data_IF_373413012197
#
_entry.id   IF_373413012197
#
_cell.length_a   1.000
_cell.length_b   1.000
_cell.length_c   1.000
_cell.angle_alpha   90.00
_cell.angle_beta   90.00
_cell.angle_gamma   90.00
#
_symmetry.space_group_name_H-M   'P 1'
#
loop_
_entity.id
_entity.type
_entity.pdbx_description
1 polymer ?
#
# COMPACT_ATOMS: atom_id res chain seq x y z
N UNK A 1 71.24 -47.43 14.33
CA UNK A 1 71.32 -45.69 14.05
C UNK A 1 69.81 -45.45 13.07
N UNK A 2 68.94 -44.87 14.16
CA UNK A 2 68.67 -43.16 14.67
C UNK A 2 67.32 -42.82 13.54
N UNK A 3 65.95 -42.17 13.92
CA UNK A 3 65.74 -40.94 13.11
C UNK A 3 64.77 -41.71 12.31
N UNK A 4 63.20 -41.26 11.87
CA UNK A 4 62.48 -40.27 13.00
C UNK A 4 60.96 -40.14 13.61
N UNK A 5 60.58 -39.61 14.27
CA UNK A 5 58.99 -39.97 14.48
C UNK A 5 58.56 -38.14 14.26
N UNK A 6 57.78 -38.43 13.21
CA UNK A 6 56.89 -37.24 12.97
C UNK A 6 55.85 -36.97 13.91
N UNK A 7 55.37 -36.16 14.45
CA UNK A 7 54.45 -35.69 15.75
C UNK A 7 53.64 -34.94 14.55
N UNK A 8 52.44 -35.04 14.13
CA UNK A 8 50.84 -34.79 13.81
C UNK A 8 50.60 -34.05 14.93
N UNK A 9 51.13 -32.59 14.80
CA UNK A 9 50.38 -31.83 15.94
C UNK A 9 49.05 -31.53 15.60
N UNK A 10 48.15 -32.42 16.71
CA UNK A 10 46.52 -32.07 16.86
C UNK A 10 46.36 -30.07 17.03
N UNK A 11 45.53 -29.73 16.30
CA UNK A 11 44.74 -28.51 16.40
C UNK A 11 43.62 -28.96 17.26
N UNK A 12 43.62 -28.02 17.95
CA UNK A 12 42.52 -27.73 19.17
C UNK A 12 41.26 -27.30 18.33
N UNK A 13 40.24 -28.34 17.73
CA UNK A 13 38.97 -27.73 17.05
C UNK A 13 38.26 -26.62 18.46
N UNK A 14 38.26 -25.47 17.70
CA UNK A 14 37.76 -24.79 18.53
C UNK A 14 35.74 -24.88 18.49
N UNK A 15 35.79 -25.42 19.42
CA UNK A 15 34.39 -25.67 19.86
C UNK A 15 33.17 -24.22 19.90
N UNK A 16 32.51 -24.55 19.10
CA UNK A 16 31.87 -23.33 18.96
C UNK A 16 30.65 -22.87 20.06
N UNK A 17 30.59 -22.26 20.38
CA UNK A 17 29.76 -21.99 21.89
C UNK A 17 28.72 -22.83 21.44
N UNK A 18 28.15 -23.85 22.77
CA UNK A 18 26.71 -24.35 22.14
C UNK A 18 25.83 -23.26 22.90
N UNK A 19 25.21 -22.81 22.09
CA UNK A 19 23.95 -21.60 22.38
C UNK A 19 23.19 -22.18 23.89
N UNK A 20 22.88 -21.61 25.13
CA UNK A 20 22.31 -22.37 26.21
C UNK A 20 20.60 -22.35 25.62
N UNK A 21 20.86 -23.84 25.41
CA UNK A 21 19.44 -24.42 25.43
C UNK A 21 18.45 -23.76 26.19
N UNK A 22 17.67 -22.90 25.93
CA UNK A 22 16.04 -22.38 26.46
C UNK A 22 16.26 -20.83 26.77
N UNK A 23 16.94 -20.09 26.09
CA UNK A 23 16.52 -18.93 25.79
C UNK A 23 15.50 -18.42 24.71
N UNK A 24 14.09 -18.68 25.82
CA UNK A 24 13.07 -18.37 24.85
C UNK A 24 13.46 -16.60 24.35
N UNK A 25 13.30 -17.21 22.80
CA UNK A 25 13.50 -15.82 21.85
C UNK A 25 12.03 -14.88 22.29
N UNK A 26 12.57 -13.56 22.19
CA UNK A 26 11.55 -12.53 22.47
C UNK A 26 10.41 -12.64 20.72
N UNK A 27 9.11 -12.45 21.33
CA UNK A 27 8.17 -12.72 20.37
C UNK A 27 7.99 -11.59 19.47
N UNK A 28 8.23 -11.67 18.06
CA UNK A 28 7.77 -11.32 16.52
C UNK A 28 6.91 -9.99 17.12
N UNK A 29 7.22 -9.15 17.58
CA UNK A 29 5.80 -7.54 17.09
C UNK A 29 5.94 -6.70 16.29
N UNK A 30 4.88 -6.84 15.27
CA UNK A 30 4.77 -5.79 14.68
C UNK A 30 4.42 -4.34 15.30
N UNK A 31 5.33 -3.19 14.61
CA UNK A 31 5.35 -1.37 15.49
C UNK A 31 5.47 -1.99 17.05
N UNK A 32 5.54 -3.41 17.36
CA UNK A 32 5.91 -3.06 18.88
C UNK A 32 4.34 -3.65 19.66
N UNK A 33 3.48 -3.36 19.08
CA UNK A 33 1.85 -3.66 19.11
C UNK A 33 1.53 -4.59 19.80
N UNK A 34 1.48 -5.49 17.94
CA UNK A 34 0.96 -6.91 17.49
C UNK A 34 1.68 -7.83 17.37
N UNK A 35 1.45 -9.06 17.98
CA UNK A 35 2.04 -10.05 17.68
C UNK A 35 1.64 -10.93 16.15
N UNK A 36 0.20 -10.80 16.31
CA UNK A 36 -0.85 -11.09 14.79
C UNK A 36 -0.42 -10.29 13.49
N UNK A 37 -0.07 -10.99 12.36
CA UNK A 37 -0.07 -10.63 10.78
C UNK A 37 -1.60 -10.35 10.80
N UNK A 38 -2.33 -10.48 10.70
CA UNK A 38 -3.90 -10.07 10.34
C UNK A 38 -4.15 -8.93 11.40
N UNK A 39 -4.08 -9.06 12.75
CA UNK A 39 -4.60 -8.02 13.55
C UNK A 39 -3.42 -6.69 13.21
N UNK A 40 -2.90 -7.03 12.74
CA UNK A 40 -1.92 -6.20 12.08
C UNK A 40 -2.10 -5.57 11.12
N UNK A 41 -2.68 -6.01 9.98
CA UNK A 41 -3.55 -5.40 8.59
C UNK A 41 -4.46 -5.12 9.17
N UNK A 42 -5.48 -5.40 10.27
CA UNK A 42 -6.75 -4.72 10.62
C UNK A 42 -5.99 -3.13 11.09
N UNK A 43 -4.94 -3.12 11.76
CA UNK A 43 -4.77 -1.62 12.35
C UNK A 43 -4.06 -1.22 11.47
N UNK A 44 -3.56 -0.96 10.05
CA UNK A 44 -3.13 -0.67 9.38
C UNK A 44 -4.13 -0.36 8.53
N UNK A 45 -5.45 -0.85 8.13
CA UNK A 45 -6.49 -0.11 7.58
C UNK A 45 -6.91 0.64 8.23
N UNK A 46 -7.27 -0.02 9.70
CA UNK A 46 -7.82 1.25 10.65
C UNK A 46 -7.29 2.15 10.77
N UNK A 47 -6.16 2.20 10.35
CA UNK A 47 -4.81 3.75 10.59
C UNK A 47 -5.31 4.62 9.46
N UNK A 48 -5.76 3.72 8.00
CA UNK A 48 -5.98 4.91 7.06
C UNK A 48 -7.27 5.15 7.01
N UNK A 49 -8.09 4.18 7.46
CA UNK A 49 -9.81 4.45 7.61
C UNK A 49 -10.18 6.01 8.52
N UNK A 50 -9.27 5.86 9.81
CA UNK A 50 -9.25 6.85 11.32
C UNK A 50 -8.69 8.28 9.54
N UNK A 51 -7.31 8.04 9.34
CA UNK A 51 -7.04 9.25 8.53
C UNK A 51 -8.21 9.81 7.63
N UNK A 52 -8.31 9.31 6.66
CA UNK A 52 -9.29 9.70 5.80
C UNK A 52 -10.35 10.05 6.66
N UNK A 53 -11.34 9.67 7.53
CA UNK A 53 -12.81 10.37 8.12
C UNK A 53 -12.29 11.76 8.76
N UNK A 54 -11.08 11.54 9.96
CA UNK A 54 -11.13 12.93 10.30
C UNK A 54 -10.84 13.63 9.42
N UNK A 55 -10.08 13.65 8.44
CA UNK A 55 -9.72 14.16 6.87
C UNK A 55 -10.97 14.38 6.46
N UNK A 56 -11.73 14.29 6.35
CA UNK A 56 -13.11 14.32 5.86
C UNK A 56 -14.02 15.22 6.32
N UNK A 57 -14.22 14.84 7.66
CA UNK A 57 -14.68 15.38 9.11
C UNK A 57 -14.26 16.91 8.90
N UNK A 58 -12.49 17.05 8.90
CA UNK A 58 -12.07 18.18 9.02
C UNK A 58 -11.98 19.47 8.03
N UNK A 59 -12.42 19.02 6.64
CA UNK A 59 -12.46 19.40 5.27
C UNK A 59 -13.62 19.55 4.72
N UNK A 60 -14.69 19.45 5.29
CA UNK A 60 -15.97 19.26 4.87
C UNK A 60 -16.19 20.66 5.23
N UNK A 61 -16.89 21.38 3.25
CA UNK A 61 -17.42 22.53 3.19
C UNK A 61 -19.10 22.87 3.65
N UNK A 62 -18.54 24.11 3.97
CA UNK A 62 -20.16 24.37 5.23
C UNK A 62 -21.52 24.26 3.84
N UNK A 63 -22.42 23.51 4.47
CA UNK A 63 -23.54 23.39 4.43
C UNK A 63 -23.98 24.56 3.06
N UNK A 64 -24.76 24.25 1.84
CA UNK A 64 -24.84 25.26 1.14
C UNK A 64 -26.41 25.40 1.47
N UNK A 65 -26.72 26.53 1.79
CA UNK A 65 -28.64 26.94 2.06
C UNK A 65 -29.02 26.48 0.98
N UNK A 66 -30.20 25.64 1.11
CA UNK A 66 -31.28 25.65 -0.39
C UNK A 66 -30.33 23.85 -0.96
N UNK A 67 -29.96 23.31 -0.72
CA UNK A 67 -29.38 22.34 -1.25
C UNK A 67 -29.26 20.80 -0.13
N UNK A 68 -29.55 19.86 -1.06
CA UNK A 68 -29.90 18.61 0.23
C UNK A 68 -28.67 18.34 0.35
N UNK A 69 -27.77 18.28 1.49
CA UNK A 69 -26.71 17.48 1.84
C UNK A 69 -27.22 15.64 1.81
N UNK A 70 -25.53 14.79 1.10
CA UNK A 70 -26.00 13.56 1.22
C UNK A 70 -26.35 13.12 2.87
N UNK A 71 -27.32 11.66 2.87
CA UNK A 71 -26.82 11.97 4.30
C UNK A 71 -25.81 11.18 4.66
N UNK A 72 -25.27 11.32 6.09
CA UNK A 72 -23.91 10.88 6.76
C UNK A 72 -23.60 9.42 6.49
N UNK A 73 -24.39 8.17 5.87
CA UNK A 73 -23.90 7.33 5.49
C UNK A 73 -23.05 7.40 4.19
N UNK A 74 -24.15 8.26 3.15
CA UNK A 74 -23.11 8.40 2.10
C UNK A 74 -21.84 9.51 2.47
N UNK A 75 -22.45 10.51 3.20
CA UNK A 75 -20.92 11.22 3.12
C UNK A 75 -19.50 10.76 3.90
N UNK A 76 -19.65 9.36 4.70
CA UNK A 76 -18.65 8.95 5.60
C UNK A 76 -18.70 7.72 4.81
N UNK A 77 -19.48 7.06 4.19
CA UNK A 77 -19.21 5.53 3.53
C UNK A 77 -18.37 5.83 2.50
N UNK A 78 -18.58 6.97 1.11
CA UNK A 78 -17.09 7.15 0.14
C UNK A 78 -15.90 7.05 0.74
N UNK A 79 -15.74 7.97 1.93
CA UNK A 79 -14.21 7.62 1.77
C UNK A 79 -13.48 6.90 2.33
N UNK A 80 -14.66 5.73 3.34
CA UNK A 80 -14.67 4.37 3.99
C UNK A 80 -14.09 3.32 2.94
N UNK A 81 -15.13 3.83 1.85
CA UNK A 81 -15.21 2.50 0.82
C UNK A 81 -14.11 2.84 -0.22
N UNK A 82 -13.65 3.83 -0.44
CA UNK A 82 -12.39 4.13 -1.06
C UNK A 82 -11.07 3.62 -0.48
N UNK A 83 -10.97 3.86 0.69
CA UNK A 83 -9.96 3.16 1.82
C UNK A 83 -9.86 1.70 1.24
N UNK A 84 -11.07 1.18 1.86
CA UNK A 84 -11.31 -0.23 1.59
C UNK A 84 -10.66 -0.41 0.25
N UNK A 85 -11.46 -0.26 -0.90
CA UNK A 85 -10.77 -0.16 -2.20
C UNK A 85 -9.03 -0.39 -2.43
N UNK A 86 -8.23 0.66 -1.89
CA UNK A 86 -7.15 1.30 -2.43
C UNK A 86 -6.28 0.01 -1.54
N UNK A 87 -6.32 -0.13 -0.08
CA UNK A 87 -6.00 -1.16 0.55
C UNK A 87 -6.07 -1.94 0.21
N UNK A 88 -7.03 -2.92 -0.14
CA UNK A 88 -7.44 -4.16 -0.78
C UNK A 88 -6.67 -4.56 -2.56
N UNK A 89 -6.79 -3.38 -2.89
CA UNK A 89 -6.19 -3.74 -4.30
C UNK A 89 -4.77 -3.81 -4.13
N UNK A 90 -4.01 -2.86 -3.41
CA UNK A 90 -2.92 -2.75 -3.02
C UNK A 90 -2.26 -3.81 -2.33
N UNK A 91 -2.83 -4.62 -1.65
CA UNK A 91 -2.69 -5.66 -1.14
C UNK A 91 -2.68 -7.06 -1.46
N UNK A 92 -3.33 -6.58 -3.00
CA UNK A 92 -3.59 -7.79 -4.07
C UNK A 92 -2.71 -7.93 -4.70
N UNK A 93 -2.37 -6.65 -5.40
CA UNK A 93 -0.62 -6.52 -6.09
C UNK A 93 0.33 -6.63 -5.17
N UNK A 94 0.68 -6.53 -3.97
CA UNK A 94 1.99 -7.08 -2.96
C UNK A 94 1.89 -8.55 -3.15
N UNK A 95 1.09 -9.02 -2.89
CA UNK A 95 0.23 -10.71 -2.67
C UNK A 95 1.21 -11.16 -3.72
N UNK A 96 0.82 -10.45 -5.01
CA UNK A 96 1.60 -10.81 -6.36
C UNK A 96 2.63 -10.87 -6.66
N UNK A 97 3.34 -9.82 -6.11
CA UNK A 97 4.81 -9.68 -6.02
C UNK A 97 5.30 -10.22 -5.15
N UNK A 98 4.92 -10.86 -3.82
CA UNK A 98 5.61 -11.86 -2.68
C UNK A 98 6.45 -12.95 -3.95
N UNK A 99 5.09 -13.57 -4.74
CA UNK A 99 6.01 -14.95 -5.38
C UNK A 99 7.46 -14.50 -6.19
N UNK A 100 7.84 -13.78 -6.62
CA UNK A 100 8.82 -13.12 -7.31
C UNK A 100 9.88 -12.76 -6.31
N UNK A 101 9.64 -12.30 -5.41
CA UNK A 101 10.65 -12.22 -4.61
C UNK A 101 11.12 -13.57 -3.94
N UNK A 102 10.68 -14.25 -3.09
CA UNK A 102 11.32 -15.77 -2.93
C UNK A 102 11.64 -16.35 -4.08
N UNK A 103 11.03 -16.05 -5.05
CA UNK A 103 11.84 -17.03 -6.59
C UNK A 103 11.27 -18.17 -6.33
N UNK A 104 11.84 -19.13 -7.54
CA UNK A 104 11.81 -20.58 -7.63
C UNK A 104 12.84 -21.46 -7.46
N UNK A 105 14.16 -20.75 -6.65
CA UNK A 105 14.92 -21.56 -5.87
C UNK A 105 14.97 -23.02 -4.91
N UNK A 106 13.90 -22.55 -4.62
CA UNK A 106 13.68 -23.61 -3.51
C UNK A 106 11.88 -24.13 -3.28
N UNK A 107 11.41 -24.73 -3.90
CA UNK A 107 10.01 -24.82 -4.31
C UNK A 107 9.26 -25.21 -3.16
N UNK A 108 9.98 -26.16 -1.89
CA UNK A 108 9.72 -27.08 -0.95
C UNK A 108 9.38 -25.68 0.10
N UNK A 109 10.34 -25.15 0.01
CA UNK A 109 10.21 -24.13 1.51
C UNK A 109 9.24 -22.75 1.23
N UNK A 110 9.41 -22.59 -0.46
CA UNK A 110 8.19 -21.25 -0.76
C UNK A 110 7.07 -21.84 -0.23
N UNK A 111 6.55 -22.83 -1.07
CA UNK A 111 5.03 -23.65 -1.27
C UNK A 111 4.09 -23.47 -0.14
N UNK A 112 4.41 -23.62 1.13
CA UNK A 112 3.56 -23.53 2.05
C UNK A 112 3.25 -22.23 2.37
N UNK A 113 3.83 -21.06 2.18
CA UNK A 113 3.29 -19.69 2.22
C UNK A 113 3.35 -19.47 1.33
N UNK A 114 3.68 -19.85 0.28
CA UNK A 114 2.78 -19.19 -1.39
C UNK A 114 1.12 -19.90 -1.36
N UNK A 115 1.10 -20.67 -0.72
CA UNK A 115 -0.48 -21.60 -1.16
C UNK A 115 -1.24 -20.27 0.27
N UNK A 116 -0.91 -20.19 1.21
CA UNK A 116 -1.28 -19.56 1.91
C UNK A 116 -1.52 -17.83 1.61
N UNK A 117 -0.26 -17.55 0.64
CA UNK A 117 -0.65 -15.92 -0.06
C UNK A 117 -1.40 -16.11 -0.91
N UNK A 118 -1.78 -16.58 -1.77
CA UNK A 118 -2.97 -17.14 -3.20
C UNK A 118 -3.82 -17.38 -2.76
N UNK A 119 -4.54 -17.85 -1.42
CA UNK A 119 -5.94 -17.81 -0.81
C UNK A 119 -6.12 -16.31 0.19
N UNK A 120 -5.00 -15.80 0.65
CA UNK A 120 -5.13 -14.37 0.59
C UNK A 120 -5.48 -13.48 -0.35
N UNK A 121 -5.09 -13.67 -1.32
CA UNK A 121 -4.88 -12.62 -2.53
C UNK A 121 -6.36 -13.18 -2.85
N UNK A 122 -7.40 -13.80 -3.15
CA UNK A 122 -9.06 -13.83 -3.24
C UNK A 122 -9.37 -13.54 -2.36
N UNK A 123 -9.31 -13.37 -1.14
CA UNK A 123 -10.00 -12.85 -0.42
C UNK A 123 -9.89 -10.87 -0.27
N UNK A 124 -8.54 -10.11 -1.15
CA UNK A 124 -8.01 -8.81 -1.13
C UNK A 124 -8.56 -8.65 -2.27
N UNK A 125 -8.73 -9.47 -3.45
CA UNK A 125 -8.98 -8.86 -4.18
C UNK A 125 -10.66 -9.34 -4.56
N UNK A 126 -11.12 -9.62 -3.62
CA UNK A 126 -13.19 -9.95 -3.15
C UNK A 126 -13.76 -8.73 -2.67
N UNK A 127 -12.47 -8.10 -1.54
CA UNK A 127 -12.89 -7.02 -0.88
C UNK A 127 -12.61 -5.58 -1.71
N UNK A 128 -11.63 -5.79 -2.64
CA UNK A 128 -11.53 -4.77 -3.47
C UNK A 128 -12.42 -4.63 -4.56
N UNK A 129 -13.36 -5.48 -5.02
CA UNK A 129 -14.31 -5.70 -6.00
C UNK A 129 -15.58 -5.40 -5.09
N UNK A 130 -16.14 -5.99 -3.82
CA UNK A 130 -17.08 -5.23 -3.11
C UNK A 130 -16.75 -3.93 -3.08
N UNK A 131 -15.61 -3.70 -2.37
CA UNK A 131 -15.30 -1.94 -2.01
C UNK A 131 -15.96 -0.97 -3.06
N UNK A 132 -15.18 -1.57 -4.43
CA UNK A 132 -15.68 -0.63 -5.74
C UNK A 132 -17.03 -0.71 -6.11
N UNK A 133 -17.69 -1.68 -5.95
CA UNK A 133 -19.14 -1.50 -6.41
C UNK A 133 -20.27 -1.11 -5.96
N UNK A 134 -19.60 -0.77 -4.46
CA UNK A 134 -20.07 -0.16 -3.36
C UNK A 134 -19.82 1.11 -3.74
N UNK A 135 -18.54 1.79 -4.16
CA UNK A 135 -18.45 3.27 -3.90
C UNK A 135 -19.26 3.28 -5.19
N UNK A 136 -19.88 2.67 -6.42
CA UNK A 136 -20.65 3.23 -7.56
C UNK A 136 -21.65 3.54 -6.90
N UNK A 137 -22.38 2.60 -6.10
CA UNK A 137 -23.76 2.88 -5.04
C UNK A 137 -23.59 3.78 -4.70
N UNK A 138 -22.58 4.45 -3.52
CA UNK A 138 -22.79 5.17 -2.84
C UNK A 138 -22.13 6.68 -3.67
N UNK A 139 -21.53 6.88 -4.49
CA UNK A 139 -21.34 7.95 -5.51
C UNK A 139 -22.53 8.39 -6.49
N UNK A 140 -23.18 7.57 -6.59
CA UNK A 140 -24.69 7.38 -7.57
C UNK A 140 -25.49 7.83 -6.32
N UNK A 141 -26.17 7.76 -5.08
CA UNK A 141 -26.54 8.23 -3.88
C UNK A 141 -26.11 9.49 -3.64
N UNK A 142 -24.86 9.86 -3.66
CA UNK A 142 -24.05 11.15 -3.47
C UNK A 142 -25.16 12.43 -4.98
N UNK A 143 -25.37 11.82 -5.59
CA UNK A 143 -26.20 12.85 -6.79
C UNK A 143 -27.52 13.25 -6.35
N UNK A 144 -28.38 12.13 -5.89
CA UNK A 144 -29.46 11.87 -5.44
C UNK A 144 -29.80 11.77 -4.01
N UNK A 145 -29.53 13.37 -3.25
CA UNK A 145 -30.09 13.49 -1.77
C UNK A 145 -31.08 12.51 -1.36
N UNK A 146 -31.62 12.18 -0.55
CA UNK A 146 -32.71 11.71 0.07
C UNK A 146 -33.75 10.34 -0.65
N UNK A 147 -32.81 10.10 -1.40
CA UNK A 147 -33.39 8.26 -2.16
C UNK A 147 -32.59 7.39 -2.28
N UNK A 148 -33.17 6.23 -2.51
CA UNK A 148 -32.19 5.32 -2.71
C UNK A 148 -32.20 5.06 -4.32
N UNK A 149 -30.49 4.98 -4.94
CA UNK A 149 -30.46 5.00 -5.89
C UNK A 149 -31.31 3.34 -6.53
N UNK A 150 -32.18 3.56 -7.40
CA UNK A 150 -32.27 2.36 -8.53
C UNK A 150 -31.19 1.47 -9.38
N UNK A 151 -31.33 0.25 -9.95
CA UNK A 151 -30.48 0.10 -10.86
C UNK A 151 -30.32 1.01 -11.89
N UNK A 152 -31.29 1.45 -12.50
CA UNK A 152 -30.77 2.35 -13.81
C UNK A 152 -30.15 3.50 -13.46
N UNK A 153 -30.32 4.16 -11.95
CA UNK A 153 -29.43 5.68 -11.80
C UNK A 153 -28.13 5.04 -12.05
N UNK A 154 -27.78 3.97 -11.20
CA UNK A 154 -26.40 3.28 -11.44
C UNK A 154 -25.64 2.87 -12.59
N UNK A 155 -26.62 2.58 -13.33
CA UNK A 155 -26.40 2.19 -14.76
C UNK A 155 -26.33 3.67 -15.95
N UNK A 156 -26.85 4.69 -15.32
CA UNK A 156 -26.71 6.11 -15.77
C UNK A 156 -25.50 6.70 -15.43
N UNK A 157 -25.01 6.79 -13.79
CA UNK A 157 -24.13 7.18 -13.23
C UNK A 157 -23.13 6.50 -14.02
N UNK A 158 -22.46 5.06 -14.21
CA UNK A 158 -21.97 4.75 -15.02
C UNK A 158 -21.00 5.04 -16.70
N UNK A 159 -22.73 4.86 -17.45
CA UNK A 159 -22.73 5.27 -18.72
C UNK A 159 -22.17 7.34 -18.96
N UNK A 160 -22.23 7.72 -17.74
CA UNK A 160 -22.52 9.26 -18.21
C UNK A 160 -21.34 10.12 -16.92
N UNK A 161 -20.77 9.13 -16.41
CA UNK A 161 -19.65 10.01 -15.60
C UNK A 161 -18.44 9.27 -15.55
N UNK A 162 -16.73 10.14 -15.76
CA UNK A 162 -16.25 8.89 -15.70
C UNK A 162 -15.46 8.41 -14.67
N UNK A 163 -16.05 8.56 -13.27
CA UNK A 163 -15.46 8.36 -12.03
C UNK A 163 -16.71 6.57 -12.32
N UNK A 164 -17.48 6.68 -12.32
CA UNK A 164 -18.15 5.48 -13.02
C UNK A 164 -17.11 4.41 -13.67
N UNK A 165 -17.04 5.17 -14.62
CA UNK A 165 -16.91 4.08 -15.65
C UNK A 165 -15.34 3.76 -15.25
N UNK A 166 -14.19 4.64 -14.34
CA UNK A 166 -13.09 4.18 -13.79
C UNK A 166 -13.53 3.10 -12.85
N UNK A 167 -14.38 3.87 -11.66
CA UNK A 167 -14.62 2.46 -10.54
C UNK A 167 -15.17 0.75 -11.27
N UNK A 168 -15.86 0.75 -11.96
CA UNK A 168 -16.23 -0.12 -13.14
C UNK A 168 -15.04 -0.93 -13.62
N UNK A 169 -14.22 -0.24 -14.48
CA UNK A 169 -13.31 -1.11 -14.85
C UNK A 169 -12.26 -1.25 -13.50
N UNK A 170 -12.20 -0.61 -12.69
CA UNK A 170 -11.23 -1.17 -11.69
C UNK A 170 -11.92 -2.36 -11.06
N UNK A 171 -13.38 -2.71 -10.72
CA UNK A 171 -13.80 -3.80 -9.94
C UNK A 171 -14.10 -5.09 -11.29
N UNK A 172 -14.03 -4.77 -12.17
CA UNK A 172 -14.15 -5.38 -13.46
C UNK A 172 -12.71 -6.44 -13.00
N UNK A 173 -11.23 -5.41 -13.21
CA UNK A 173 -9.82 -6.08 -12.64
C UNK A 173 -10.02 -6.42 -11.62
N UNK A 174 -10.81 -6.03 -10.37
CA UNK A 174 -10.61 -7.19 -8.95
C UNK A 174 -11.53 -8.22 -9.47
N UNK A 175 -12.37 -8.43 -9.65
CA UNK A 175 -12.90 -9.74 -10.20
C UNK A 175 -11.84 -10.66 -11.08
N UNK A 176 -11.93 -10.14 -12.02
CA UNK A 176 -10.46 -11.23 -13.07
C UNK A 176 -9.16 -11.57 -12.34
N UNK A 177 -9.30 -10.36 -11.21
CA UNK A 177 -8.11 -10.80 -10.14
C UNK A 177 -8.54 -12.16 -9.24
N UNK A 178 -9.41 -11.76 -8.61
CA UNK A 178 -10.33 -13.28 -7.63
C UNK A 178 -10.06 -14.58 -8.67
N UNK A 179 -10.42 -14.52 -9.95
CA UNK A 179 -10.44 -15.22 -10.84
C UNK A 179 -9.17 -16.24 -10.77
N UNK A 180 -7.78 -15.25 -11.43
CA UNK A 180 -6.51 -15.46 -10.90
C UNK A 180 -6.31 -15.88 -10.03
N UNK A 181 -6.13 -15.52 -8.96
CA UNK A 181 -5.84 -15.65 -7.74
C UNK A 181 -6.95 -17.15 -7.45
N UNK A 182 -7.98 -17.71 -7.56
CA UNK A 182 -8.47 -19.00 -7.64
C UNK A 182 -7.35 -19.80 -8.25
N UNK A 183 -7.23 -19.31 -9.39
CA UNK A 183 -6.71 -20.33 -10.45
C UNK A 183 -5.23 -20.58 -10.06
N UNK A 184 -4.61 -19.26 -9.63
CA UNK A 184 -3.33 -20.00 -8.62
C UNK A 184 -3.07 -20.76 -7.57
N UNK A 185 -4.38 -20.65 -6.85
CA UNK A 185 -4.72 -21.41 -5.58
C UNK A 185 -4.79 -22.96 -5.91
N UNK A 186 -5.23 -23.41 -7.04
CA UNK A 186 -5.35 -24.62 -7.98
C UNK A 186 -3.85 -25.27 -8.61
N UNK A 187 -3.40 -24.40 -8.91
CA UNK A 187 -2.26 -25.01 -10.30
C UNK A 187 -0.86 -23.97 -9.62
N UNK A 188 -0.90 -23.14 -8.82
CA UNK A 188 0.13 -22.66 -8.24
C UNK A 188 1.00 -21.53 -9.21
N UNK A 189 2.27 -21.78 -8.92
CA UNK A 189 3.43 -20.42 -9.90
C UNK A 189 2.90 -20.97 -11.32
N UNK A 190 2.29 -21.48 -12.26
CA UNK A 190 1.74 -21.81 -13.67
C UNK A 190 1.38 -20.58 -14.13
N UNK A 191 0.47 -20.12 -13.17
CA UNK A 191 -0.31 -18.75 -13.17
C UNK A 191 0.95 -17.64 -13.11
N UNK A 192 1.19 -16.77 -13.99
CA UNK A 192 2.40 -15.73 -13.44
C UNK A 192 2.10 -14.67 -12.68
N UNK A 193 3.38 -15.04 -12.11
CA UNK A 193 2.99 -13.50 -11.19
C UNK A 193 3.44 -12.00 -11.08
N UNK A 194 3.48 -11.99 -12.57
CA UNK A 194 3.13 -10.70 -13.27
C UNK A 194 2.40 -10.66 -13.61
N UNK A 195 1.35 -11.68 -14.62
CA UNK A 195 -0.12 -11.34 -14.50
C UNK A 195 -0.91 -10.70 -13.83
N UNK A 196 -0.80 -11.60 -12.69
CA UNK A 196 -1.70 -11.19 -10.90
C UNK A 196 -1.23 -9.88 -11.04
N UNK A 197 0.19 -9.66 -10.33
CA UNK A 197 0.42 -8.31 -10.06
C UNK A 197 -0.20 -7.00 -11.24
N UNK A 198 0.30 -7.35 -12.47
CA UNK A 198 0.19 -6.30 -13.68
C UNK A 198 -1.25 -6.10 -13.58
N UNK A 199 -2.02 -6.69 -13.34
CA UNK A 199 -3.92 -6.93 -13.46
C UNK A 199 -4.18 -6.21 -12.02
N UNK A 200 -3.76 -6.31 -10.78
CA UNK A 200 -4.02 -5.49 -9.95
C UNK A 200 -3.50 -4.32 -9.95
N UNK A 201 -2.28 -3.55 -10.35
CA UNK A 201 -2.00 -2.70 -10.29
C UNK A 201 -2.77 -1.91 -11.20
N UNK A 202 -2.84 -2.61 -12.50
CA UNK A 202 -3.83 -2.00 -13.88
C UNK A 202 -5.21 -1.43 -13.31
N UNK A 203 -5.76 -2.02 -12.38
CA UNK A 203 -6.80 -2.13 -12.22
C UNK A 203 -6.82 -0.45 -10.92
N UNK A 204 -5.58 -0.29 -10.70
CA UNK A 204 -5.43 1.01 -9.82
C UNK A 204 -5.83 2.50 -10.59
N UNK A 205 -5.19 2.16 -12.10
CA UNK A 205 -5.07 3.43 -12.50
C UNK A 205 -6.00 4.23 -13.00
N UNK A 206 -7.30 3.69 -13.25
CA UNK A 206 -8.60 4.31 -13.50
C UNK A 206 -8.75 5.47 -12.43
N UNK A 207 -8.67 5.10 -10.74
CA UNK A 207 -9.20 5.87 -10.21
C UNK A 207 -9.20 6.99 -9.76
N UNK A 208 -7.30 7.65 -10.15
CA UNK A 208 -6.70 8.96 -9.86
C UNK A 208 -7.17 9.78 -11.29
N UNK A 209 -7.21 9.02 -12.65
CA UNK A 209 -7.69 9.73 -13.90
C UNK A 209 -9.07 10.37 -13.93
N UNK A 210 -10.26 10.11 -13.02
CA UNK A 210 -11.42 10.65 -13.01
C UNK A 210 -11.73 11.32 -11.95
N UNK A 211 -10.37 12.24 -11.27
CA UNK A 211 -10.32 13.84 -11.06
C UNK A 211 -10.15 14.77 -11.72
N UNK A 212 -10.85 15.95 -11.28
CA UNK A 212 -10.65 17.03 -12.05
C UNK A 212 -8.89 17.56 -12.46
N UNK A 213 -8.57 16.99 -13.23
CA UNK A 213 -6.98 17.19 -13.75
C UNK A 213 -7.41 18.69 -14.20
N UNK A 214 -7.98 19.95 -13.54
CA UNK A 214 -8.00 21.13 -14.46
C UNK A 214 -6.85 21.71 -14.20
N UNK A 215 -5.79 21.68 -15.02
CA UNK A 215 -5.05 22.44 -15.78
C UNK A 215 -4.50 22.28 -17.24
N UNK A 216 -5.35 23.06 -18.14
CA UNK A 216 -4.95 22.29 -19.84
C UNK A 216 -3.66 23.07 -20.04
N UNK A 217 -2.50 23.24 -19.46
CA UNK A 217 -1.54 23.14 -20.27
C UNK A 217 -0.37 22.20 -19.76
N UNK A 218 -0.79 21.47 -18.87
CA UNK A 218 0.07 20.19 -18.21
C UNK A 218 -0.82 18.74 -18.25
N UNK A 219 -1.53 18.67 -18.87
CA UNK A 219 -2.86 17.82 -18.31
C UNK A 219 -2.05 16.61 -18.27
N UNK A 220 -1.72 16.03 -19.56
CA UNK A 220 -1.11 14.96 -19.72
C UNK A 220 0.56 14.45 -19.74
N UNK A 221 0.90 15.09 -18.89
CA UNK A 221 2.21 15.10 -17.87
C UNK A 221 1.47 14.42 -16.24
N UNK A 222 0.94 15.45 -15.92
CA UNK A 222 0.06 15.51 -14.32
C UNK A 222 -1.01 13.90 -14.50
N UNK A 223 -1.37 13.53 -15.65
CA UNK A 223 -1.69 12.13 -15.59
C UNK A 223 -1.07 11.17 -15.57
N UNK A 224 -0.10 11.21 -16.73
CA UNK A 224 1.45 10.11 -16.32
C UNK A 224 1.93 10.21 -15.09
N UNK A 225 2.21 11.15 -14.02
CA UNK A 225 2.86 11.18 -13.02
C UNK A 225 1.85 10.62 -12.21
N UNK A 226 0.79 10.63 -11.85
CA UNK A 226 -0.03 10.33 -11.04
C UNK A 226 -0.25 8.73 -10.99
N UNK A 227 -0.31 7.60 -12.14
CA UNK A 227 -0.42 6.84 -12.53
C UNK A 227 0.96 6.24 -12.37
N UNK A 228 2.06 7.13 -12.41
CA UNK A 228 3.61 6.08 -11.92
C UNK A 228 3.45 6.26 -10.33
N UNK A 229 2.95 7.30 -9.76
CA UNK A 229 2.74 7.48 -8.42
C UNK A 229 2.24 6.20 -8.15
N UNK A 230 0.59 6.24 -8.28
CA UNK A 230 -0.36 5.20 -7.67
C UNK A 230 0.60 3.72 -7.71
N UNK A 231 0.70 3.44 -9.13
CA UNK A 231 2.15 2.11 -9.25
C UNK A 231 2.70 1.57 -8.07
N UNK A 232 3.84 2.88 -8.44
CA UNK A 232 5.26 2.60 -7.52
C UNK A 232 4.64 2.91 -5.89
N UNK A 233 3.82 3.54 -5.78
CA UNK A 233 3.21 3.37 -4.27
C UNK A 233 2.41 2.31 -3.99
N UNK A 234 1.76 1.62 -4.83
CA UNK A 234 1.13 -0.19 -4.38
C UNK A 234 1.67 -0.77 -4.28
N UNK A 235 2.93 -1.22 -5.64
CA UNK A 235 4.08 -1.59 -5.60
C UNK A 235 4.99 -1.83 -4.29
N UNK A 236 4.88 -0.72 -3.53
CA UNK A 236 6.01 -0.31 -2.48
C UNK A 236 5.19 -0.89 -0.93
N UNK A 237 3.85 -0.28 -0.76
CA UNK A 237 3.20 -0.41 0.13
C UNK A 237 2.68 -1.87 -0.05
N UNK A 238 2.20 -2.32 -1.03
CA UNK A 238 1.55 -3.95 -1.44
C UNK A 238 2.83 -4.71 -0.91
N UNK A 239 4.27 -4.84 -1.25
CA UNK A 239 5.48 -5.89 -1.18
C UNK A 239 6.22 -5.60 -0.31
N UNK A 240 5.79 -4.83 0.38
CA UNK A 240 5.77 -4.23 1.99
C UNK A 240 5.16 -5.32 2.74
N UNK A 241 4.09 -5.10 2.74
CA UNK A 241 3.00 -5.65 3.53
C UNK A 241 3.26 -7.18 3.35
N UNK A 242 3.09 -7.53 2.30
CA UNK A 242 3.24 -8.66 1.86
C UNK A 242 4.62 -9.89 2.38
N UNK A 243 5.76 -8.60 1.99
CA UNK A 243 6.77 -9.38 2.79
C UNK A 243 6.97 -9.44 4.10
N UNK A 244 6.28 -8.32 5.11
CA UNK A 244 6.41 -8.81 6.72
C UNK A 244 5.42 -9.43 7.16
N UNK A 245 4.11 -9.83 6.46
CA UNK A 245 3.19 -10.71 7.19
C UNK A 245 3.86 -11.49 7.14
N UNK A 246 4.00 -12.42 6.01
CA UNK A 246 4.23 -13.97 5.45
C UNK A 246 5.81 -14.12 5.91
N UNK A 247 6.79 -13.20 5.92
CA UNK A 247 8.15 -13.78 5.60
C UNK A 247 9.26 -13.44 7.05
N UNK A 248 8.53 -12.57 7.95
CA UNK A 248 9.19 -12.18 9.06
C UNK A 248 9.59 -12.96 10.02
N UNK A 249 8.93 -14.21 10.08
CA UNK A 249 8.75 -15.47 10.74
C UNK A 249 9.62 -16.34 10.21
N UNK A 250 9.93 -16.57 9.36
CA UNK A 250 10.95 -16.94 8.31
C UNK A 250 12.30 -16.45 7.70
N UNK A 251 13.07 -16.74 8.74
CA UNK A 251 14.00 -16.07 8.20
C UNK A 251 14.85 -16.67 6.94
N UNK A 252 15.35 -17.50 6.80
CA UNK A 252 15.63 -18.32 5.44
C UNK A 252 15.12 -17.56 3.80
N UNK A 253 13.53 -17.31 4.04
CA UNK A 253 12.98 -16.92 3.21
C UNK A 253 13.06 -15.34 2.94
N UNK A 254 12.84 -14.62 3.99
CA UNK A 254 13.02 -13.13 4.11
C UNK A 254 14.42 -13.06 4.23
N UNK A 255 15.66 -13.70 4.34
CA UNK A 255 16.86 -13.39 3.48
C UNK A 255 17.04 -13.39 2.39
N UNK A 256 16.31 -14.06 1.29
CA UNK A 256 16.14 -13.95 0.01
C UNK A 256 15.22 -12.76 -0.52
N UNK A 257 13.98 -12.42 -0.13
CA UNK A 257 13.28 -11.91 -0.71
C UNK A 257 13.28 -10.23 -0.16
N UNK A 258 13.69 -10.10 1.12
CA UNK A 258 13.80 -8.65 1.35
C UNK A 258 14.73 -8.14 0.81
N UNK A 259 15.98 -8.82 0.33
CA UNK A 259 17.08 -7.85 -0.76
C UNK A 259 16.83 -7.56 -2.29
N UNK A 260 15.54 -8.45 -2.80
CA UNK A 260 15.18 -8.41 -3.88
C UNK A 260 14.01 -7.15 -3.82
N UNK A 261 12.83 -7.00 -2.43
CA UNK A 261 12.00 -6.31 -2.58
C UNK A 261 12.65 -5.00 -1.82
N UNK A 262 13.99 -5.06 -1.45
CA UNK A 262 14.58 -3.57 -0.94
C UNK A 262 15.10 -2.92 -2.40
N UNK A 263 15.46 -3.45 -3.16
CA UNK A 263 15.53 -2.86 -4.48
C UNK A 263 14.53 -2.60 -5.46
N UNK A 264 13.90 -3.02 -5.59
CA UNK A 264 12.12 -2.51 -6.30
C UNK A 264 12.24 -1.11 -5.52
N UNK A 265 11.87 -1.48 -3.76
CA UNK A 265 11.43 -0.03 -2.51
C UNK A 265 12.14 1.24 -2.79
N UNK A 266 13.88 0.94 -2.71
CA UNK A 266 14.70 1.80 -3.47
C UNK A 266 13.96 2.87 -4.84
N UNK A 267 13.55 2.26 -5.68
CA UNK A 267 13.24 3.02 -7.03
C UNK A 267 11.58 3.68 -6.62
N UNK A 268 11.04 2.87 -6.26
CA UNK A 268 10.12 3.44 -5.49
C UNK A 268 9.84 4.49 -4.88
N UNK A 269 10.21 4.45 -3.86
CA UNK A 269 11.00 5.70 -2.91
C UNK A 269 10.87 6.78 -3.55
N UNK A 270 12.33 6.64 -4.59
CA UNK A 270 12.43 7.66 -5.71
C UNK A 270 11.13 8.42 -6.50
N UNK A 271 10.45 6.95 -6.96
CA UNK A 271 9.11 7.33 -8.26
C UNK A 271 8.43 8.52 -7.45
N UNK A 272 7.68 8.04 -6.66
CA UNK A 272 6.80 8.44 -5.23
C UNK A 272 6.94 9.44 -5.38
N UNK A 273 8.60 9.83 -4.61
CA UNK A 273 9.20 11.10 -4.41
C UNK A 273 9.17 12.38 -5.15
N UNK A 274 9.44 12.07 -6.48
CA UNK A 274 9.85 12.50 -7.68
C UNK A 274 8.55 13.19 -8.05
N UNK A 275 7.55 12.13 -8.46
CA UNK A 275 6.03 12.50 -8.90
C UNK A 275 4.94 13.67 -7.52
N UNK A 276 5.34 12.99 -6.57
CA UNK A 276 4.65 13.62 -5.62
C UNK A 276 5.16 15.17 -5.61
N UNK A 277 6.16 15.16 -5.57
CA UNK A 277 7.34 16.65 -5.55
C UNK A 277 6.71 17.38 -6.47
N UNK A 278 6.55 16.82 -7.72
CA UNK A 278 6.20 17.66 -9.12
C UNK A 278 4.72 17.93 -8.66
N UNK A 279 3.83 17.21 -8.56
CA UNK A 279 2.32 17.07 -8.32
C UNK A 279 2.34 18.47 -7.49
N UNK A 280 2.92 18.18 -6.36
CA UNK A 280 2.40 19.08 -4.82
C UNK A 280 3.28 20.58 -5.87
N UNK A 281 4.40 21.00 -6.11
CA UNK A 281 4.70 21.79 -6.66
C UNK A 281 3.77 22.63 -7.92
N UNK A 282 3.27 21.82 -9.15
CA UNK A 282 2.71 22.09 -9.81
C UNK A 282 1.20 22.94 -9.44
N UNK A 283 0.85 22.08 -8.47
CA UNK A 283 -0.54 22.92 -7.73
C UNK A 283 -0.43 23.96 -6.84
N UNK A 284 0.56 23.70 -6.35
CA UNK A 284 1.40 25.42 -5.57
C UNK A 284 1.48 26.41 -6.39
N UNK A 285 2.57 26.15 -7.51
CA UNK A 285 3.15 27.20 -7.99
C UNK A 285 1.47 27.61 -9.35
N UNK A 286 0.74 27.12 -9.48
CA UNK A 286 -0.20 27.11 -10.70
C UNK A 286 -1.53 27.93 -10.17
N UNK A 287 -1.49 27.99 -8.32
CA UNK A 287 -2.74 28.23 -8.03
C UNK A 287 -2.75 29.73 -8.06
N UNK A 288 -4.19 30.49 -8.47
CA UNK A 288 -3.84 31.84 -8.58
C UNK A 288 -3.97 32.80 -7.25
N UNK A 289 -4.11 32.34 -5.86
CA UNK A 289 -4.65 32.40 -4.88
C UNK A 289 -3.79 32.56 -3.86
N UNK A 290 -2.22 32.20 -3.77
CA UNK A 290 -1.52 31.93 -2.85
C UNK A 290 0.11 32.90 -2.98
N UNK A 291 0.10 34.05 -2.38
CA UNK A 291 1.50 34.52 -1.93
C UNK A 291 1.72 33.00 -0.63
N UNK A 292 3.19 32.63 -1.39
CA UNK A 292 3.93 31.94 -0.48
C UNK A 292 4.88 32.69 0.48
N UNK A 293 5.06 32.20 1.77
CA UNK A 293 4.50 31.69 2.25
C UNK A 293 3.66 30.98 2.89
N UNK A 294 2.59 32.03 3.91
CA UNK A 294 1.85 32.26 4.61
C UNK A 294 0.74 30.94 3.90
N UNK A 295 0.18 31.01 3.06
CA UNK A 295 -0.77 29.85 2.38
C UNK A 295 -0.64 28.44 2.78
N UNK A 296 0.26 28.03 3.05
CA UNK A 296 0.94 26.40 3.14
C UNK A 296 0.13 26.22 4.57
N UNK A 297 0.11 27.72 5.62
CA UNK A 297 -0.25 26.78 6.83
C UNK A 297 -1.76 27.30 7.22
N UNK A 298 -2.03 28.24 6.25
CA UNK A 298 -3.60 28.73 6.51
C UNK A 298 -4.21 28.81 5.42
N UNK A 299 -4.24 27.44 4.93
CA UNK A 299 -5.35 26.76 3.70
C UNK A 299 -5.02 25.39 4.48
N UNK A 300 -6.28 24.64 4.44
CA UNK A 300 -6.71 23.45 4.69
C UNK A 300 -5.80 22.30 3.61
N UNK A 301 -6.05 22.80 2.00
CA UNK A 301 -5.33 21.75 1.49
C UNK A 301 -3.48 21.64 1.86
N UNK A 302 -2.80 22.94 2.35
CA UNK A 302 -1.86 23.57 2.34
C UNK A 302 -1.14 22.07 3.62
N UNK A 303 -1.71 22.23 4.45
CA UNK A 303 -1.48 21.22 5.72
C UNK A 303 -2.02 19.75 5.19
N UNK A 304 -2.68 19.14 4.57
CA UNK A 304 -2.63 17.88 3.77
C UNK A 304 -1.20 17.94 2.89
N UNK A 305 -1.13 18.53 2.68
CA UNK A 305 0.20 18.45 1.69
C UNK A 305 1.84 18.51 2.52
N UNK A 306 1.47 19.32 3.71
CA UNK A 306 2.71 19.15 4.31
C UNK A 306 2.41 17.77 5.23
N UNK A 307 1.50 17.28 5.59
CA UNK A 307 1.55 15.98 6.09
C UNK A 307 1.58 15.14 5.31
N UNK A 308 1.48 15.04 3.92
CA UNK A 308 2.03 13.93 3.09
C UNK A 308 2.98 13.84 2.51
N UNK A 309 3.94 15.04 2.83
CA UNK A 309 5.50 15.64 2.51
C UNK A 309 5.87 15.11 4.01
N UNK A 310 5.85 15.00 5.30
CA UNK A 310 6.03 14.69 6.20
C UNK A 310 6.14 12.96 6.33
N UNK A 311 5.21 12.16 6.28
CA UNK A 311 5.18 11.25 5.67
C UNK A 311 5.95 10.29 4.98
N UNK A 312 6.23 11.31 3.96
CA UNK A 312 7.76 10.92 2.76
C UNK A 312 8.54 11.05 3.84
N UNK A 313 8.94 12.29 4.15
CA UNK A 313 10.39 11.89 4.87
C UNK A 313 10.69 10.83 6.06
N UNK A 314 9.55 10.91 6.72
CA UNK A 314 9.64 9.50 7.93
C UNK A 314 9.74 8.34 7.04
N UNK A 315 9.28 8.36 5.87
CA UNK A 315 8.98 6.22 5.56
C UNK A 315 10.40 6.29 4.52
N UNK A 316 10.83 7.67 4.25
CA UNK A 316 12.27 7.41 3.45
C UNK A 316 13.68 7.34 4.80
N UNK A 317 13.40 8.48 5.96
CA UNK A 317 14.21 7.43 7.12
C UNK A 317 13.92 6.31 7.46
N UNK A 318 12.99 5.58 7.50
CA UNK A 318 12.72 4.18 7.89
C UNK A 318 13.49 3.57 6.53
N UNK A 319 13.35 3.78 5.65
CA UNK A 319 13.56 2.92 4.33
C UNK A 319 15.35 2.54 4.67
N UNK A 320 15.75 3.53 5.08
CA UNK A 320 17.42 3.95 4.86
C UNK A 320 18.01 3.25 6.17
N UNK A 321 16.86 3.57 7.75
CA UNK A 321 17.56 2.74 9.03
C UNK A 321 17.44 0.85 8.54
N UNK A 322 16.56 0.51 7.81
CA UNK A 322 16.09 -0.78 7.79
C UNK A 322 17.57 -1.31 6.99
N UNK A 323 17.61 -0.68 5.90
CA UNK A 323 18.67 -1.01 4.63
C UNK A 323 19.59 -1.20 4.69
N UNK A 324 20.42 0.34 6.02
CA UNK A 324 21.63 -0.02 6.50
C UNK A 324 21.81 -0.47 8.02
N UNK A 325 20.99 -1.10 8.66
CA UNK A 325 21.18 -1.27 9.80
C UNK A 325 20.72 -2.83 9.82
N UNK A 326 19.57 -3.06 9.74
CA UNK A 326 19.13 -4.31 9.54
C UNK A 326 18.99 -5.55 8.55
N UNK A 327 19.10 -5.26 6.99
CA UNK A 327 19.44 -5.77 6.31
C UNK A 327 20.83 -6.20 6.04
N UNK A 328 21.99 -6.04 6.44
CA UNK A 328 23.10 -7.28 6.61
C UNK A 328 22.67 -8.36 7.45
N UNK A 329 22.54 -7.98 8.86
CA UNK A 329 21.90 -9.04 9.57
C UNK A 329 21.27 -10.01 8.80
N UNK A 330 19.97 -9.52 8.67
CA UNK A 330 18.97 -10.62 7.68
C UNK A 330 19.59 -10.95 6.58
N UNK A 331 20.15 -10.81 5.73
CA UNK A 331 21.24 -11.33 5.02
C UNK A 331 21.77 -12.68 6.02
N UNK A 332 22.85 -12.56 7.22
CA UNK A 332 23.03 -13.55 7.76
C UNK A 332 21.97 -14.51 8.38
N UNK A 333 20.33 -14.52 8.42
CA UNK A 333 19.34 -15.00 8.93
C UNK A 333 18.80 -14.78 10.45
N UNK A 334 19.78 -13.17 10.76
CA UNK A 334 19.66 -12.98 12.33
C UNK A 334 18.26 -12.78 12.04
N UNK A 335 17.62 -12.36 13.38
CA UNK A 335 16.34 -12.35 13.57
C UNK A 335 17.03 -10.73 13.88
N UNK A 336 15.91 -9.61 13.30
CA UNK A 336 15.90 -7.96 13.96
C UNK A 336 14.60 -7.23 14.31
N UNK A 337 14.91 -6.11 14.76
CA UNK A 337 13.59 -5.53 15.14
C UNK A 337 13.08 -4.47 13.57
N UNK A 338 13.04 -5.76 12.20
CA UNK A 338 12.58 -5.24 11.17
C UNK A 338 11.19 -5.15 11.12
N UNK A 339 10.32 -6.03 11.73
CA UNK A 339 8.85 -5.90 11.64
C UNK A 339 8.29 -4.87 12.63
N UNK A 340 9.13 -4.33 13.56
CA UNK A 340 8.74 -2.90 14.36
C UNK A 340 8.84 -1.88 13.62
N UNK A 341 10.45 -1.42 13.02
CA UNK A 341 10.58 -0.71 12.02
C UNK A 341 9.58 -0.63 10.44
N UNK A 342 9.72 -1.91 9.78
CA UNK A 342 8.93 -1.88 8.69
C UNK A 342 7.22 -1.92 9.09
N UNK A 343 7.22 -2.41 10.48
CA UNK A 343 5.80 -1.92 11.10
C UNK A 343 5.28 0.04 10.89
N UNK A 344 5.77 0.41 11.50
CA UNK A 344 5.87 1.74 11.69
C UNK A 344 5.40 2.56 10.28
N UNK A 345 6.64 2.03 9.33
CA UNK A 345 6.65 2.35 7.71
C UNK A 345 4.62 1.71 6.88
N UNK A 346 4.41 0.75 7.60
CA UNK A 346 3.24 0.47 6.80
C UNK A 346 2.52 1.47 7.90
N UNK A 347 2.24 1.58 9.15
CA UNK A 347 1.39 2.61 9.58
C UNK A 347 1.25 4.14 8.76
N UNK A 348 2.97 4.52 8.68
CA UNK A 348 2.85 5.90 8.12
C UNK A 348 2.43 5.97 6.50
N UNK A 349 2.92 4.97 5.80
CA UNK A 349 1.91 4.47 4.00
C UNK A 349 0.37 4.65 4.79
N UNK A 350 -0.11 3.64 5.14
CA UNK A 350 -1.44 3.75 5.43
C UNK A 350 -2.04 5.21 5.62
N UNK A 351 -1.91 6.14 6.68
CA UNK A 351 -1.76 7.58 7.12
C UNK A 351 -1.76 8.05 5.76
N UNK A 352 -0.80 7.87 5.21
CA UNK A 352 -0.71 9.23 3.88
C UNK A 352 -1.53 8.54 2.76
N UNK A 353 -2.06 7.15 2.47
CA UNK A 353 -3.32 6.84 1.76
C UNK A 353 -4.43 7.58 2.09
N UNK A 354 -4.89 7.60 3.47
CA UNK A 354 -6.12 7.68 3.94
C UNK A 354 -6.01 9.41 4.24
N UNK A 355 -4.94 10.32 4.14
CA UNK A 355 -5.25 11.74 3.58
C UNK A 355 -4.92 12.18 2.10
N UNK A 356 -4.25 11.04 1.18
CA UNK A 356 -4.64 11.14 0.38
C UNK A 356 -5.91 11.12 -0.49
N UNK A 357 -6.69 10.13 0.45
CA UNK A 357 -8.54 9.57 0.14
C UNK A 357 -9.20 11.51 0.06
N UNK A 358 -8.97 12.12 1.36
CA UNK A 358 -9.44 13.26 1.13
C UNK A 358 -9.00 14.30 0.69
N UNK A 359 -7.46 14.01 0.23
CA UNK A 359 -7.32 15.48 -1.31
C UNK A 359 -7.91 14.94 -2.50
N UNK A 360 -8.08 14.36 -2.92
CA UNK A 360 -9.05 13.82 -4.04
C UNK A 360 -10.52 14.62 -4.06
N UNK A 361 -10.74 15.16 -2.88
CA UNK A 361 -12.15 15.94 -2.73
C UNK A 361 -12.12 16.91 -2.09
N UNK A 362 -11.26 17.30 -1.41
CA UNK A 362 -10.92 19.19 -0.86
C UNK A 362 -10.41 19.80 -1.98
N UNK A 363 -11.42 21.01 -2.08
CA UNK A 363 -11.46 22.18 -2.55
C UNK A 363 -9.96 22.80 -2.05
N UNK A 364 -9.44 24.00 -2.43
CA UNK A 364 -8.60 25.03 -1.80
C UNK A 364 -9.73 26.25 -1.24
N UNK A 365 -10.07 25.78 0.21
CA UNK A 365 -10.73 26.74 0.84
C UNK A 365 -9.75 27.04 1.86
N UNK A 366 -10.34 28.64 2.46
CA UNK A 366 -9.53 29.18 3.30
C UNK A 366 -9.98 29.31 4.78
N UNK A 367 -9.21 28.81 5.54
CA UNK A 367 -9.50 28.86 7.26
C UNK A 367 -10.88 29.83 7.73
#
# INVERSE_FOLDING_TARGET
>A
MTSSSTRRSGQPSRSRPRRPAGAEQPPVRFAGLVRGGATFMALVVGAAAVAALVGTAGTADPAVVGLAAPGPLVEFGIPVMRTLLDVAAVATAGLGLLSRFIGFDDPDRAEPVLRRVRRVAVWTAAAWAAAALTSIVLLTAELQPGSVPSPADVWRYIGNIPAGKGLLLSAACALASVWLARLAVRHGERVPAELRTGLALFGLLPLPLTGHASNWQYHDLSMVLMELHVVTASAWAGGLGAVIVFLVRRPDLLAVALPRFSRLATWCVVAVGVTGLFTGILELALSPLTELPSSLWTTRYGVLILAKTLCMVVVAVIAVVVRTRFLPHIANRQRTAVALWCGWELIVLAVAFGVAVVLTRSSVTLY
#
